data_IF_038441794554
#
_entry.id   IF_038441794554
#
_cell.length_a   1.000
_cell.length_b   1.000
_cell.length_c   1.000
_cell.angle_alpha   90.00
_cell.angle_beta   90.00
_cell.angle_gamma   90.00
#
_symmetry.space_group_name_H-M   'P 1'
#
loop_
_entity.id
_entity.type
_entity.pdbx_description
1 polymer ?
#
# COMPACT_ATOMS: atom_id res chain seq x y z
N UNK A 1 17.14 30.58 22.62
CA UNK A 1 17.43 29.37 23.76
C UNK A 1 18.30 29.48 23.60
N UNK A 2 19.48 29.33 24.71
CA UNK A 2 20.66 28.70 24.71
C UNK A 2 20.42 27.13 24.39
N UNK A 3 21.96 26.63 23.53
CA UNK A 3 21.80 25.27 23.46
C UNK A 3 21.77 24.17 25.01
N UNK A 4 21.38 22.79 25.04
CA UNK A 4 21.07 22.57 25.59
C UNK A 4 22.41 22.02 26.40
N UNK A 5 22.68 21.41 27.93
CA UNK A 5 23.94 21.15 28.22
C UNK A 5 24.31 19.37 27.16
N UNK A 6 23.70 18.74 26.46
CA UNK A 6 23.73 17.65 26.27
C UNK A 6 24.04 17.53 24.83
N UNK A 7 23.98 18.44 24.30
CA UNK A 7 24.79 18.79 22.40
C UNK A 7 25.54 18.02 22.67
N UNK A 8 25.24 17.27 21.35
CA UNK A 8 26.81 16.52 20.64
C UNK A 8 27.03 16.73 19.26
N UNK A 9 28.19 17.07 18.92
CA UNK A 9 28.36 17.28 17.24
C UNK A 9 28.41 16.02 16.22
N UNK A 10 27.77 15.69 15.55
CA UNK A 10 27.56 15.09 14.30
C UNK A 10 29.06 15.40 13.11
N UNK A 11 29.71 14.82 12.91
CA UNK A 11 30.55 15.17 11.59
C UNK A 11 29.39 14.36 10.73
N UNK A 12 29.93 15.20 9.70
CA UNK A 12 29.04 15.50 8.45
C UNK A 12 30.36 15.86 6.84
N UNK A 13 31.40 15.63 7.43
CA UNK A 13 32.32 15.51 6.51
C UNK A 13 31.96 14.86 5.28
N UNK A 14 31.46 13.24 5.21
CA UNK A 14 31.13 12.50 3.96
C UNK A 14 30.16 13.26 3.27
N UNK A 15 29.56 14.39 3.24
CA UNK A 15 28.34 15.31 2.61
C UNK A 15 28.81 16.83 2.38
N UNK A 16 30.08 16.77 2.64
CA UNK A 16 31.32 18.15 2.37
C UNK A 16 30.77 19.35 3.69
N UNK A 17 30.38 18.93 4.60
CA UNK A 17 30.13 19.99 5.75
C UNK A 17 30.74 19.84 6.65
N UNK A 18 31.08 20.58 7.28
CA UNK A 18 31.75 20.19 8.72
C UNK A 18 30.95 19.20 9.94
N UNK A 19 29.54 19.49 10.22
CA UNK A 19 29.33 18.80 10.62
C UNK A 19 28.05 19.81 11.40
N UNK A 20 27.01 19.00 12.21
CA UNK A 20 25.67 20.14 12.93
C UNK A 20 25.94 19.81 14.35
N UNK A 21 25.39 20.45 14.71
CA UNK A 21 24.98 20.18 16.39
C UNK A 21 23.73 19.85 16.52
N UNK A 22 23.50 18.27 17.45
CA UNK A 22 22.48 17.51 17.59
C UNK A 22 21.77 17.23 19.09
N UNK A 23 20.99 17.40 19.50
CA UNK A 23 20.73 17.19 21.19
C UNK A 23 19.24 16.56 21.19
N UNK A 24 18.81 15.80 21.98
CA UNK A 24 17.62 15.27 22.49
C UNK A 24 16.63 16.01 23.01
N UNK A 25 15.76 16.41 22.61
CA UNK A 25 14.44 17.78 22.36
C UNK A 25 13.96 16.88 23.55
N UNK A 26 13.26 16.06 24.16
CA UNK A 26 12.49 14.78 24.75
C UNK A 26 12.78 15.66 26.58
N UNK A 27 13.82 15.71 26.73
CA UNK A 27 14.21 16.44 28.18
C UNK A 27 13.99 17.61 28.63
N UNK A 28 13.88 18.24 27.48
CA UNK A 28 13.67 20.02 27.58
C UNK A 28 12.10 19.79 27.19
N UNK A 29 11.40 18.88 26.61
CA UNK A 29 10.13 18.52 26.89
C UNK A 29 9.28 18.30 28.20
N UNK A 30 10.24 17.52 28.83
CA UNK A 30 9.75 16.86 30.09
C UNK A 30 9.85 17.92 31.78
N UNK A 31 11.00 18.97 30.86
CA UNK A 31 11.20 20.41 32.26
C UNK A 31 10.17 21.40 31.85
N UNK A 32 9.43 21.54 30.81
CA UNK A 32 8.82 22.74 30.46
C UNK A 32 9.56 23.71 29.80
N UNK A 33 10.93 23.55 29.58
CA UNK A 33 11.53 24.34 28.82
C UNK A 33 11.36 25.03 27.43
N UNK A 34 10.87 23.48 26.59
CA UNK A 34 10.30 23.55 25.19
C UNK A 34 8.46 22.78 25.49
N UNK A 35 7.27 24.08 25.40
CA UNK A 35 6.27 23.70 25.49
C UNK A 35 5.81 23.35 23.76
N UNK A 36 4.74 22.22 24.03
CA UNK A 36 4.03 22.19 22.60
C UNK A 36 2.98 22.85 23.07
N UNK A 37 2.45 23.60 21.63
CA UNK A 37 1.64 24.41 21.46
C UNK A 37 0.86 23.18 20.41
N UNK A 38 -0.54 22.84 20.55
CA UNK A 38 -1.09 21.85 19.81
C UNK A 38 -1.64 22.68 18.86
N UNK A 39 -1.05 22.52 17.33
CA UNK A 39 -1.82 22.96 15.86
C UNK A 39 -2.78 22.14 15.38
N UNK A 40 -4.29 22.68 15.54
CA UNK A 40 -5.09 21.54 15.25
C UNK A 40 -5.13 22.26 13.74
N UNK A 41 -5.45 21.99 12.93
CA UNK A 41 -5.49 21.88 11.37
C UNK A 41 -5.73 20.56 10.57
N UNK A 42 -7.11 20.96 9.76
CA UNK A 42 -7.44 19.72 9.22
C UNK A 42 -5.92 18.97 8.52
N UNK A 43 -4.86 19.69 7.08
CA UNK A 43 -3.74 18.85 7.26
C UNK A 43 -3.30 18.05 7.93
N UNK A 44 -2.88 18.21 9.11
CA UNK A 44 -2.19 17.74 10.50
C UNK A 44 -2.89 16.39 10.77
N UNK A 45 -3.74 17.12 11.46
CA UNK A 45 -4.40 16.07 12.03
C UNK A 45 -5.35 14.88 10.98
N UNK A 46 -5.57 14.75 10.29
CA UNK A 46 -6.12 13.89 8.94
C UNK A 46 -4.92 13.12 8.55
N UNK A 47 -3.35 13.14 9.33
CA UNK A 47 -2.25 12.86 9.01
C UNK A 47 -2.38 11.69 9.96
N UNK A 48 -3.13 11.84 11.65
CA UNK A 48 -3.07 10.70 12.28
C UNK A 48 -4.51 9.14 12.25
N UNK A 49 -3.69 8.60 11.82
CA UNK A 49 -4.47 6.98 11.59
C UNK A 49 -3.26 6.02 11.98
N UNK A 50 -4.49 4.90 11.75
CA UNK A 50 -4.01 3.84 12.85
C UNK A 50 -4.83 2.85 11.79
N UNK A 51 -3.93 1.92 10.87
CA UNK A 51 -4.21 0.40 10.17
C UNK A 51 -3.27 -0.72 10.64
N UNK A 52 -4.12 -1.85 11.01
CA UNK A 52 -3.88 -3.00 11.59
C UNK A 52 -4.10 -3.77 10.61
N UNK A 53 -3.25 -4.84 10.48
CA UNK A 53 -3.62 -6.46 9.27
C UNK A 53 -3.10 -7.54 9.70
N UNK A 54 -3.94 -8.10 10.37
CA UNK A 54 -3.60 -9.26 10.84
C UNK A 54 -3.41 -10.37 9.91
N UNK A 55 -2.28 -10.98 9.24
CA UNK A 55 -2.82 -11.88 8.07
C UNK A 55 -2.10 -13.28 8.61
N UNK A 56 -2.85 -14.68 8.07
CA UNK A 56 -2.51 -16.02 8.60
C UNK A 56 -1.57 -16.21 7.23
N UNK A 57 -0.95 -17.10 6.89
CA UNK A 57 -0.75 -17.62 5.62
C UNK A 57 -0.41 -19.42 5.72
N UNK A 58 -1.10 -20.13 5.02
CA UNK A 58 -0.85 -21.48 5.00
C UNK A 58 -0.25 -21.81 3.74
N UNK A 59 0.36 -22.63 3.54
CA UNK A 59 0.86 -23.47 1.93
C UNK A 59 1.34 -24.95 2.15
N UNK A 60 1.30 -25.36 0.91
CA UNK A 60 1.48 -26.71 0.56
C UNK A 60 2.03 -26.23 -0.64
N UNK A 61 3.35 -27.24 -1.45
CA UNK A 61 3.77 -26.99 -2.09
C UNK A 61 4.27 -28.74 -2.62
N UNK A 62 3.76 -29.31 -4.06
CA UNK A 62 4.89 -30.39 -4.70
C UNK A 62 5.84 -30.56 -5.13
N UNK A 63 7.10 -30.65 -5.45
CA UNK A 63 7.79 -31.07 -6.76
C UNK A 63 7.57 -32.03 -7.22
N UNK A 64 7.95 -32.30 -8.37
CA UNK A 64 8.12 -33.29 -9.25
C UNK A 64 8.78 -33.17 -10.37
N UNK A 65 9.29 -34.57 -10.84
CA UNK A 65 10.88 -34.92 -12.09
C UNK A 65 10.38 -36.23 -12.27
N UNK A 66 10.37 -36.15 -14.22
CA UNK A 66 9.69 -37.26 -14.45
C UNK A 66 10.41 -37.09 -15.86
N UNK A 67 10.41 -38.63 -16.40
CA UNK A 67 11.00 -38.53 -17.96
C UNK A 67 9.60 -39.06 -18.62
N UNK A 68 9.35 -37.98 -19.61
CA UNK A 68 8.34 -38.30 -20.35
C UNK A 68 8.90 -38.62 -22.04
N UNK A 69 9.03 -39.51 -22.28
CA UNK A 69 9.93 -40.22 -23.39
C UNK A 69 11.47 -39.93 -23.53
N UNK A 70 11.65 -38.64 -24.36
CA UNK A 70 13.14 -38.62 -24.25
C UNK A 70 13.35 -37.08 -23.17
N UNK A 71 12.08 -36.74 -23.00
CA UNK A 71 12.12 -35.26 -22.41
C UNK A 71 11.96 -35.41 -20.86
N UNK A 72 12.93 -34.56 -19.87
CA UNK A 72 13.01 -34.33 -18.69
C UNK A 72 11.94 -33.54 -18.11
N UNK A 73 11.07 -33.11 -17.58
CA UNK A 73 10.04 -32.80 -17.52
C UNK A 73 10.04 -32.72 -15.98
N UNK A 74 10.43 -31.16 -15.44
CA UNK A 74 10.37 -31.18 -13.66
C UNK A 74 9.82 -29.97 -13.21
N UNK A 75 9.05 -29.71 -12.10
CA UNK A 75 9.29 -28.37 -11.18
C UNK A 75 8.47 -28.43 -10.19
N UNK A 76 7.50 -27.75 -9.97
CA UNK A 76 6.61 -27.65 -8.87
C UNK A 76 5.28 -27.15 -9.04
N UNK A 77 4.36 -27.55 -8.17
CA UNK A 77 2.97 -27.18 -8.03
C UNK A 77 3.30 -26.56 -6.74
N UNK A 78 2.40 -24.89 -6.23
CA UNK A 78 2.55 -24.93 -5.20
C UNK A 78 0.43 -24.28 -4.58
N UNK A 79 0.15 -24.26 -3.70
CA UNK A 79 -1.13 -23.33 -3.17
C UNK A 79 -0.61 -22.91 -2.19
N UNK A 80 -1.26 -21.29 -2.09
CA UNK A 80 -0.82 -20.63 -0.95
C UNK A 80 -2.34 -20.69 -0.31
N UNK A 81 -2.57 -20.33 0.92
CA UNK A 81 -4.06 -19.59 1.37
C UNK A 81 -3.46 -18.30 2.17
N UNK A 82 -4.21 -17.57 2.04
CA UNK A 82 -4.10 -16.22 3.01
C UNK A 82 -5.27 -15.70 3.16
N UNK A 83 -4.88 -14.99 4.93
CA UNK A 83 -6.46 -14.98 5.34
C UNK A 83 -5.71 -13.70 6.18
N UNK A 84 -6.49 -12.57 5.60
CA UNK A 84 -6.60 -11.16 6.12
C UNK A 84 -7.59 -10.60 7.07
N UNK A 85 -7.21 -10.03 8.35
CA UNK A 85 -8.40 -9.22 8.84
C UNK A 85 -7.70 -8.16 8.89
N UNK A 86 -8.68 -6.83 8.13
CA UNK A 86 -7.38 -5.34 8.37
C UNK A 86 -9.21 -4.68 9.35
N UNK A 87 -8.47 -3.20 9.71
CA UNK A 87 -9.21 -2.41 10.47
C UNK A 87 -8.12 -0.97 10.10
N UNK A 88 -9.13 -0.02 10.12
CA UNK A 88 -8.19 1.25 10.05
C UNK A 88 -9.06 2.37 11.53
N UNK A 89 -8.31 3.07 12.13
CA UNK A 89 -9.03 3.88 12.84
C UNK A 89 -8.47 5.40 12.46
N UNK A 90 -9.25 6.33 12.13
CA UNK A 90 -8.71 7.72 11.97
C UNK A 90 -9.53 8.89 12.69
N UNK A 91 -9.33 10.03 12.91
CA UNK A 91 -10.42 11.19 13.10
C UNK A 91 -10.57 12.04 11.69
N UNK A 92 -11.83 11.99 11.24
CA UNK A 92 -12.37 12.41 9.88
C UNK A 92 -12.39 14.03 10.29
N UNK A 93 -11.92 15.10 9.85
CA UNK A 93 -12.42 16.48 9.65
C UNK A 93 -13.54 17.24 9.22
N UNK A 94 -13.94 18.46 9.94
CA UNK A 94 -14.87 18.80 9.24
C UNK A 94 -14.18 20.52 9.55
N UNK A 95 -14.78 21.57 8.69
CA UNK A 95 -14.18 23.06 9.23
C UNK A 95 -12.74 23.27 8.73
N UNK A 96 -12.35 24.64 9.14
CA UNK A 96 -11.40 25.20 8.53
C UNK A 96 -9.99 25.78 9.30
N UNK A 97 -9.10 25.60 8.83
CA UNK A 97 -7.65 25.89 9.91
C UNK A 97 -7.54 25.92 11.19
N UNK A 98 -8.30 26.70 12.54
CA UNK A 98 -8.31 25.97 13.73
C UNK A 98 -9.79 25.98 14.03
N UNK A 99 -10.77 26.17 13.42
CA UNK A 99 -12.07 26.10 13.82
C UNK A 99 -12.42 24.50 13.27
N UNK A 100 -12.05 23.60 13.63
CA UNK A 100 -12.08 22.32 13.04
C UNK A 100 -12.51 20.95 14.40
N UNK A 101 -13.80 20.58 13.96
CA UNK A 101 -14.25 19.41 14.67
C UNK A 101 -14.02 18.13 14.22
N UNK A 102 -13.84 17.25 14.96
CA UNK A 102 -13.29 16.05 14.90
C UNK A 102 -13.95 14.82 15.46
N UNK A 103 -14.45 13.96 14.58
CA UNK A 103 -14.95 12.74 14.28
C UNK A 103 -14.58 11.72 14.10
N UNK A 104 -14.37 10.13 15.10
CA UNK A 104 -13.46 9.35 15.39
C UNK A 104 -14.20 8.56 14.09
N UNK A 105 -13.49 8.08 13.29
CA UNK A 105 -13.83 7.14 12.26
C UNK A 105 -13.40 5.76 12.17
N UNK A 106 -13.96 4.70 11.89
CA UNK A 106 -13.14 3.22 11.79
C UNK A 106 -13.69 1.89 10.97
N UNK A 107 -13.24 1.82 9.99
CA UNK A 107 -13.97 0.10 9.32
C UNK A 107 -12.79 -0.49 9.47
N UNK A 108 -13.08 -1.60 8.60
CA UNK A 108 -12.19 -2.94 7.96
C UNK A 108 -12.63 -4.08 7.35
N UNK A 109 -12.28 -4.71 6.60
CA UNK A 109 -13.24 -5.97 6.14
C UNK A 109 -11.93 -7.13 6.42
N UNK A 110 -12.42 -8.12 6.38
CA UNK A 110 -12.04 -9.81 6.43
C UNK A 110 -12.14 -10.54 4.75
N UNK A 111 -11.10 -10.84 4.84
CA UNK A 111 -11.12 -11.66 3.24
C UNK A 111 -10.06 -12.72 2.83
N UNK A 112 -10.47 -13.71 2.47
CA UNK A 112 -9.24 -14.65 1.61
C UNK A 112 -9.18 -14.94 0.35
N UNK A 113 -7.68 -15.61 0.30
CA UNK A 113 -7.42 -15.63 -1.41
C UNK A 113 -7.07 -16.65 -1.24
N UNK A 114 -6.86 -17.91 -2.46
CA UNK A 114 -6.00 -18.76 -2.45
C UNK A 114 -4.86 -18.28 -3.87
N UNK A 115 -3.71 -18.99 -3.97
CA UNK A 115 -3.19 -18.53 -4.71
C UNK A 115 -2.22 -19.49 -5.30
N UNK A 116 -2.63 -20.22 -6.49
CA UNK A 116 -2.18 -21.43 -6.60
C UNK A 116 -0.70 -20.66 -7.73
N UNK A 117 0.15 -22.01 -7.81
CA UNK A 117 1.54 -21.61 -8.69
C UNK A 117 1.82 -22.63 -9.37
N UNK A 118 2.03 -22.75 -10.60
CA UNK A 118 2.29 -23.70 -11.25
C UNK A 118 4.05 -23.36 -12.02
N UNK A 119 4.87 -24.22 -11.92
CA UNK A 119 6.55 -23.51 -12.72
C UNK A 119 6.79 -25.41 -13.35
N UNK A 120 7.06 -25.20 -14.49
CA UNK A 120 7.14 -26.61 -15.38
C UNK A 120 8.40 -26.19 -16.38
N UNK A 121 8.99 -27.08 -16.33
CA UNK A 121 10.33 -26.89 -17.21
C UNK A 121 10.45 -28.46 -17.99
N UNK A 122 10.54 -28.39 -19.44
CA UNK A 122 10.95 -29.00 -20.10
C UNK A 122 12.20 -29.15 -20.96
N UNK A 123 13.04 -30.13 -20.42
CA UNK A 123 13.94 -30.20 -20.80
C UNK A 123 14.34 -31.43 -21.81
N UNK A 124 14.92 -31.10 -23.54
CA UNK A 124 15.00 -31.14 -24.48
C UNK A 124 16.08 -32.45 -24.20
N UNK A 125 16.91 -31.86 -23.73
CA UNK A 125 18.61 -32.56 -23.89
C UNK A 125 19.25 -31.74 -25.11
N UNK A 126 20.58 -31.57 -25.51
CA UNK A 126 21.46 -30.67 -25.95
C UNK A 126 21.40 -29.35 -25.44
N UNK A 127 20.99 -28.98 -24.37
CA UNK A 127 21.24 -27.52 -23.60
C UNK A 127 19.96 -27.05 -23.85
N UNK A 128 18.67 -27.38 -24.25
CA UNK A 128 16.91 -26.74 -24.77
C UNK A 128 16.22 -26.93 -23.64
N UNK A 129 15.52 -25.73 -22.97
CA UNK A 129 14.96 -25.86 -21.71
C UNK A 129 13.74 -24.76 -22.50
N UNK A 130 12.86 -25.63 -22.23
CA UNK A 130 11.31 -24.41 -22.20
C UNK A 130 10.85 -24.76 -20.76
N UNK A 131 10.49 -23.59 -20.04
CA UNK A 131 10.04 -22.74 -18.81
C UNK A 131 8.61 -22.41 -19.03
N UNK A 132 7.54 -23.06 -18.60
CA UNK A 132 6.43 -22.37 -18.50
C UNK A 132 6.23 -21.81 -16.96
N UNK A 133 5.51 -20.78 -16.49
CA UNK A 133 5.14 -20.61 -15.24
C UNK A 133 3.92 -19.84 -15.34
N UNK A 134 3.05 -20.45 -14.14
CA UNK A 134 1.41 -19.79 -14.00
C UNK A 134 1.66 -19.30 -12.09
N UNK A 135 1.07 -18.06 -12.05
CA UNK A 135 0.99 -17.76 -10.63
C UNK A 135 -0.03 -16.67 -10.88
N UNK A 136 -1.07 -17.43 -9.37
CA UNK A 136 -1.87 -15.98 -9.31
C UNK A 136 -1.31 -14.98 -8.08
N UNK A 137 -1.14 -13.96 -8.25
CA UNK A 137 -0.42 -13.08 -7.51
C UNK A 137 -1.25 -12.17 -6.72
N UNK A 138 -1.21 -11.68 -5.40
CA UNK A 138 -1.41 -10.56 -4.24
C UNK A 138 -0.23 -9.56 -4.48
N UNK A 139 -1.17 -8.26 -4.32
CA UNK A 139 -0.80 -7.42 -3.74
C UNK A 139 -1.40 -6.43 -2.93
N UNK A 140 -0.89 -6.46 -1.66
CA UNK A 140 -1.45 -5.04 -0.94
C UNK A 140 -1.92 -3.83 -1.08
N UNK A 141 -2.84 -3.30 -0.87
CA UNK A 141 -3.06 -1.89 -1.14
C UNK A 141 -2.35 -1.08 -0.15
N UNK A 142 -1.84 -0.04 -0.03
CA UNK A 142 -1.06 0.76 0.51
C UNK A 142 -1.74 1.21 2.26
N UNK A 143 -1.35 1.31 2.86
CA UNK A 143 -1.10 1.67 4.25
C UNK A 143 -2.54 3.21 4.24
N UNK A 144 -1.81 3.78 3.38
CA UNK A 144 -2.29 5.43 3.57
C UNK A 144 -3.56 5.40 2.80
N UNK A 145 -3.95 4.39 1.71
CA UNK A 145 -5.22 4.75 0.60
C UNK A 145 -5.84 3.51 2.06
N UNK A 146 -5.84 2.64 2.78
CA UNK A 146 -6.56 2.21 3.90
C UNK A 146 -6.96 2.87 5.27
N UNK A 147 -6.80 4.60 5.32
CA UNK A 147 -7.09 5.23 6.32
C UNK A 147 -8.16 5.28 6.67
N UNK A 148 -8.92 5.13 7.25
CA UNK A 148 -10.92 5.33 7.66
C UNK A 148 -10.91 7.35 8.17
N UNK A 149 -10.03 7.83 8.16
CA UNK A 149 -9.92 9.09 8.08
C UNK A 149 -10.66 9.90 6.94
N UNK A 150 -11.68 10.85 6.88
CA UNK A 150 -11.94 11.02 5.67
C UNK A 150 -12.35 13.19 6.03
N UNK A 151 -12.18 13.75 5.05
CA UNK A 151 -12.11 15.16 5.00
C UNK A 151 -13.32 15.69 4.28
N UNK A 152 -13.99 17.05 4.87
CA UNK A 152 -14.95 17.36 3.63
C UNK A 152 -14.64 18.60 4.60
N UNK A 153 -14.87 19.86 3.33
CA UNK A 153 -15.62 21.23 3.40
C UNK A 153 -16.61 21.85 2.33
N UNK A 154 -17.03 22.79 2.96
CA UNK A 154 -18.21 23.52 2.45
C UNK A 154 -17.44 24.78 1.34
N UNK A 155 -17.95 25.10 0.15
CA UNK A 155 -17.35 26.12 -0.98
C UNK A 155 -18.81 26.97 -0.59
N UNK A 156 -18.77 28.45 0.05
CA UNK A 156 -19.93 28.90 0.21
C UNK A 156 -20.08 29.82 -1.43
N UNK A 157 -18.92 29.97 -2.00
CA UNK A 157 -19.07 30.76 -3.35
C UNK A 157 -19.89 29.47 -4.71
N UNK A 158 -20.01 28.70 -3.98
CA UNK A 158 -20.64 27.55 -4.91
C UNK A 158 -22.52 26.86 -4.22
N UNK A 159 -22.95 27.85 -3.40
CA UNK A 159 -24.11 27.59 -2.36
C UNK A 159 -25.42 27.06 -2.92
N UNK A 160 -25.03 28.43 -4.18
CA UNK A 160 -26.50 27.77 -5.32
C UNK A 160 -26.29 27.27 -6.02
N UNK A 161 -25.84 26.42 -6.38
CA UNK A 161 -25.02 25.07 -7.28
C UNK A 161 -26.27 24.24 -7.11
N UNK A 162 -26.77 23.72 -8.14
CA UNK A 162 -27.43 22.75 -8.02
C UNK A 162 -27.12 21.41 -8.95
N UNK A 163 -25.80 21.94 -9.19
CA UNK A 163 -24.62 20.79 -10.22
C UNK A 163 -23.97 19.98 -9.38
N UNK A 164 -24.06 18.62 -9.87
CA UNK A 164 -23.70 17.68 -8.64
C UNK A 164 -21.93 17.61 -8.87
N UNK A 165 -21.63 18.31 -10.24
CA UNK A 165 -20.11 18.28 -10.71
C UNK A 165 -19.73 19.46 -10.03
N UNK A 166 -20.36 20.59 -9.70
CA UNK A 166 -20.10 21.65 -8.80
C UNK A 166 -20.65 21.72 -7.70
N UNK A 167 -20.95 20.88 -6.83
CA UNK A 167 -21.20 21.08 -5.58
C UNK A 167 -20.45 22.20 -4.39
N UNK A 168 -21.40 22.14 -3.92
CA UNK A 168 -20.40 23.42 -2.73
C UNK A 168 -19.93 21.98 -1.66
N UNK A 169 -20.08 21.28 -1.46
CA UNK A 169 -19.52 19.82 -0.78
C UNK A 169 -18.68 19.18 -1.47
N UNK A 170 -17.24 19.43 -0.79
CA UNK A 170 -16.67 18.58 -1.55
C UNK A 170 -15.72 17.50 -0.53
N UNK A 171 -15.05 16.29 -0.67
CA UNK A 171 -14.82 15.96 0.22
C UNK A 171 -13.51 14.75 -0.77
N UNK A 172 -12.37 13.97 0.28
CA UNK A 172 -11.95 13.03 0.18
C UNK A 172 -11.57 12.26 1.34
N UNK A 173 -10.68 11.00 1.52
CA UNK A 173 -10.58 10.14 2.48
C UNK A 173 -9.96 8.84 1.65
N UNK A 174 -9.48 8.12 2.75
CA UNK A 174 -8.98 6.53 2.21
C UNK A 174 -10.27 5.59 2.16
N UNK A 175 -9.65 4.22 1.96
CA UNK A 175 -11.35 3.27 2.29
C UNK A 175 -10.26 1.82 3.11
N UNK A 176 -10.68 1.97 4.29
CA UNK A 176 -10.32 0.93 5.61
C UNK A 176 -10.99 -0.66 4.55
N UNK A 177 -11.74 -0.92 3.50
CA UNK A 177 -12.29 -1.79 3.03
C UNK A 177 -11.15 -2.71 1.70
N UNK A 178 -10.57 -1.87 1.43
CA UNK A 178 -9.77 -1.83 0.51
C UNK A 178 -8.81 -3.45 0.66
N UNK A 179 -9.72 -4.01 -0.89
CA UNK A 179 -9.01 -5.83 -1.13
C UNK A 179 -7.54 -5.54 -2.23
N UNK A 180 -6.34 -6.40 -2.19
CA UNK A 180 -5.59 -6.50 -2.36
C UNK A 180 -5.78 -6.64 -3.86
N UNK A 181 -4.61 -6.37 -4.64
CA UNK A 181 -4.65 -6.63 -5.98
C UNK A 181 -4.26 -7.82 -6.12
N UNK A 182 -4.65 -8.02 -7.65
CA UNK A 182 -5.03 -10.12 -7.74
C UNK A 182 -4.95 -10.00 -9.05
N UNK A 183 -3.72 -10.87 -9.51
CA UNK A 183 -3.41 -10.85 -10.89
C UNK A 183 -3.16 -12.58 -11.28
N UNK A 184 -3.96 -12.81 -12.50
CA UNK A 184 -3.37 -14.44 -13.03
C UNK A 184 -2.07 -14.10 -14.25
N UNK A 185 -0.89 -14.43 -13.57
CA UNK A 185 0.86 -14.10 -14.32
C UNK A 185 0.68 -15.46 -14.91
N UNK A 186 0.93 -15.79 -16.26
CA UNK A 186 1.68 -16.10 -17.57
C UNK A 186 3.19 -16.19 -17.89
N UNK A 187 3.60 -16.55 -17.58
CA UNK A 187 5.31 -17.05 -18.27
C UNK A 187 5.72 -18.20 -19.14
N UNK A 188 6.39 -17.22 -20.01
CA UNK A 188 6.74 -18.75 -21.17
C UNK A 188 8.26 -18.50 -21.56
N UNK A 189 9.31 -19.28 -21.61
CA UNK A 189 10.70 -18.97 -21.68
C UNK A 189 11.30 -20.33 -23.05
N UNK A 190 11.64 -19.67 -23.61
CA UNK A 190 12.64 -21.54 -23.89
C UNK A 190 14.72 -20.42 -24.17
N UNK A 191 15.16 -21.08 -23.70
CA UNK A 191 16.69 -21.49 -23.63
C UNK A 191 17.69 -22.54 -24.31
N UNK A 192 18.04 -21.95 -24.83
CA UNK A 192 19.42 -22.52 -25.29
C UNK A 192 21.02 -22.66 -24.96
N UNK A 193 21.46 -23.09 -24.76
CA UNK A 193 22.54 -23.02 -23.93
C UNK A 193 24.00 -23.69 -24.65
N UNK A 194 24.49 -22.53 -25.33
CA UNK A 194 25.46 -23.32 -26.47
C UNK A 194 27.00 -24.05 -25.78
N UNK A 195 27.36 -24.60 -26.56
CA UNK A 195 28.59 -26.02 -25.98
C UNK A 195 29.62 -25.07 -25.64
N UNK A 196 30.29 -25.66 -24.52
CA UNK A 196 32.30 -24.87 -24.07
C UNK A 196 31.46 -23.68 -23.46
N UNK A 197 30.56 -23.04 -23.04
CA UNK A 197 30.50 -22.62 -22.06
C UNK A 197 30.41 -21.22 -22.98
N UNK A 198 30.19 -20.64 -24.30
CA UNK A 198 30.62 -19.58 -25.43
C UNK A 198 29.57 -18.81 -25.03
N UNK A 199 28.22 -19.22 -24.82
CA UNK A 199 27.49 -17.81 -24.49
C UNK A 199 26.04 -18.97 -24.39
N UNK A 200 25.19 -18.10 -24.47
CA UNK A 200 23.26 -18.93 -24.23
C UNK A 200 22.41 -17.96 -25.34
N UNK A 201 21.24 -18.32 -25.92
CA UNK A 201 20.14 -17.68 -26.71
C UNK A 201 19.01 -17.69 -25.46
N UNK A 202 18.37 -16.94 -25.31
CA UNK A 202 16.79 -16.90 -24.42
C UNK A 202 15.63 -15.79 -25.20
N UNK A 203 14.11 -16.44 -25.39
CA UNK A 203 13.60 -15.21 -25.55
C UNK A 203 12.41 -16.09 -24.55
N UNK A 204 11.15 -14.86 -23.84
CA UNK A 204 10.22 -15.02 -23.28
C UNK A 204 9.44 -13.92 -24.00
N UNK A 205 8.52 -14.55 -23.17
CA UNK A 205 7.12 -13.93 -23.47
C UNK A 205 6.62 -14.20 -21.69
N UNK A 206 5.66 -13.01 -21.50
CA UNK A 206 4.81 -13.13 -20.57
C UNK A 206 3.35 -12.21 -20.80
N UNK A 207 2.27 -12.52 -19.71
CA UNK A 207 1.02 -11.67 -19.88
C UNK A 207 0.59 -12.21 -18.40
N UNK A 208 -0.44 -11.12 -18.02
CA UNK A 208 -0.88 -10.47 -16.12
C UNK A 208 -2.20 -9.93 -16.73
N UNK A 209 -3.11 -10.82 -16.88
CA UNK A 209 -4.53 -10.29 -15.99
C UNK A 209 -4.73 -10.03 -15.09
N UNK A 210 -5.31 -8.34 -14.68
CA UNK A 210 -5.59 -8.02 -13.69
C UNK A 210 -6.98 -8.10 -13.22
N UNK A 211 -7.28 -9.24 -12.09
CA UNK A 211 -8.76 -9.65 -11.78
C UNK A 211 -8.88 -8.37 -11.26
N UNK A 212 -8.49 -7.35 -10.27
CA UNK A 212 -8.64 -6.84 -9.26
C UNK A 212 -7.46 -5.51 -8.97
N UNK A 213 -8.15 -4.37 -9.15
CA UNK A 213 -6.85 -3.31 -8.69
C UNK A 213 -7.83 -1.87 -7.82
N UNK A 214 -6.91 -1.50 -7.44
CA UNK A 214 -7.08 -0.44 -6.43
C UNK A 214 -6.74 1.10 -7.28
N UNK A 215 -7.59 2.03 -7.08
CA UNK A 215 -7.52 2.80 -8.15
C UNK A 215 -8.37 4.22 -7.33
N UNK A 216 -8.38 5.31 -7.44
CA UNK A 216 -9.14 6.50 -6.90
C UNK A 216 -9.93 6.69 -7.73
N UNK A 217 -11.43 6.54 -7.27
CA UNK A 217 -12.80 7.10 -8.20
C UNK A 217 -13.38 7.69 -7.08
N UNK A 218 -13.91 8.88 -7.96
CA UNK A 218 -14.83 10.25 -7.33
C UNK A 218 -16.29 9.51 -7.30
N UNK A 219 -16.46 9.20 -6.28
CA UNK A 219 -18.22 8.93 -5.70
C UNK A 219 -19.18 10.21 -4.91
N UNK A 220 -20.42 9.85 -5.49
CA UNK A 220 -21.07 10.82 -5.02
C UNK A 220 -21.60 10.39 -3.45
N UNK A 221 -20.95 11.08 -2.62
CA UNK A 221 -21.38 11.01 -1.24
C UNK A 221 -22.72 11.76 -0.78
N UNK A 222 -23.68 11.24 0.24
CA UNK A 222 -24.52 11.79 1.10
C UNK A 222 -24.23 12.52 2.03
N UNK A 223 -24.29 13.92 2.16
CA UNK A 223 -23.74 14.41 3.20
C UNK A 223 -24.48 14.75 4.28
N UNK A 224 -25.75 14.53 4.35
CA UNK A 224 -26.96 14.81 5.69
C UNK A 224 -26.78 13.84 6.49
N UNK A 225 -25.78 12.98 6.76
CA UNK A 225 -25.84 12.51 8.42
C UNK A 225 -23.98 12.93 8.70
N UNK A 226 -23.67 13.95 8.32
CA UNK A 226 -22.60 14.28 8.72
C UNK A 226 -22.97 15.70 9.02
N UNK A 227 -21.85 16.54 10.16
CA UNK A 227 -22.11 17.72 11.07
C UNK A 227 -21.60 19.01 9.33
N UNK A 228 -23.13 19.52 9.43
CA UNK A 228 -22.75 20.66 8.10
C UNK A 228 -22.37 21.74 8.71
N UNK A 229 -22.14 22.08 9.81
CA UNK A 229 -21.54 23.18 10.73
C UNK A 229 -21.86 24.60 10.27
N UNK A 230 -23.67 24.46 10.36
CA UNK A 230 -24.63 25.21 10.43
C UNK A 230 -25.36 25.39 8.63
N UNK A 231 -24.32 25.06 7.35
CA UNK A 231 -24.62 24.91 6.00
C UNK A 231 -25.80 24.43 5.72
N UNK A 232 -26.99 23.80 5.06
CA UNK A 232 -27.63 22.59 4.45
C UNK A 232 -27.44 21.75 3.64
N UNK A 233 -27.14 20.61 3.90
CA UNK A 233 -26.20 19.36 3.40
C UNK A 233 -27.33 19.64 2.06
#
# INVERSE_FOLDING_TARGET
>A
LPLPSDTSFTDLSFLGIPGMVTYDPLPLLADGTLVRFPYVHPDITMKAWTVEEDITTAYAMVNFDTDVGNTMVYGNFGLQYVMTDQSGYAQSVSGAEQDITLYPTSGGDDYSEWLPSLNVTFDFGENNLLRFAYAKTLARARLDEMRAGLHWSFDSSKEDSTDINNSPWSGGGGNPELRPWLANAFDLSFEKYLDDGIGYFAIAAFYKDLDRWVSDAPQLYEFSDFPTDGYDA
#
